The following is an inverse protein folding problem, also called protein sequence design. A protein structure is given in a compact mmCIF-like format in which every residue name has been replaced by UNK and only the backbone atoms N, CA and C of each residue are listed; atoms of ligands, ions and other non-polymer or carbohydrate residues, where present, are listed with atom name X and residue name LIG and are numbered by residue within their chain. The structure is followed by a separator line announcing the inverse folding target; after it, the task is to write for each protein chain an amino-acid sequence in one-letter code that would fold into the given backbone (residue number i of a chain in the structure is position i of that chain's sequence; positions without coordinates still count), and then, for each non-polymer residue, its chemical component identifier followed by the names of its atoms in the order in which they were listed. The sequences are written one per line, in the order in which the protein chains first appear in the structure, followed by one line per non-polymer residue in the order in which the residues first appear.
data_IF_811577030451
#
_entry.id   IF_811577030451
#
_cell.length_a   1.000
_cell.length_b   1.000
_cell.length_c   1.000
_cell.angle_alpha   90.00
_cell.angle_beta   90.00
_cell.angle_gamma   90.00
#
_symmetry.space_group_name_H-M   'P 1'
#
loop_
_entity.id
_entity.type
_entity.pdbx_description
1 polymer ?
#
# COMPACT_ATOMS: atom_id res chain seq x y z
N UNK A 1 2.65 33.08 -47.58
CA UNK A 1 2.18 31.68 -48.32
C UNK A 1 2.82 30.86 -47.12
N UNK A 2 2.40 29.87 -47.30
CA UNK A 2 2.28 28.85 -46.25
C UNK A 2 3.89 28.08 -46.26
N UNK A 3 4.09 28.21 -44.64
CA UNK A 3 5.47 27.51 -44.60
C UNK A 3 4.86 26.09 -43.65
N UNK A 4 4.39 25.10 -44.20
CA UNK A 4 3.81 24.01 -43.83
C UNK A 4 5.27 22.52 -43.71
N UNK A 5 5.56 23.17 -42.37
CA UNK A 5 6.88 21.97 -41.90
C UNK A 5 5.64 21.05 -40.82
N UNK A 6 6.15 19.47 -41.97
CA UNK A 6 5.94 18.55 -41.74
C UNK A 6 6.24 17.82 -40.72
N UNK A 7 5.47 17.98 -39.03
CA UNK A 7 5.90 17.31 -38.12
C UNK A 7 5.08 15.86 -37.83
N UNK A 8 5.77 14.72 -37.89
CA UNK A 8 6.08 13.20 -37.94
C UNK A 8 5.72 13.14 -36.43
N UNK A 9 4.86 13.12 -35.40
CA UNK A 9 4.79 12.60 -34.03
C UNK A 9 4.30 11.23 -34.19
N UNK A 10 5.67 9.77 -33.77
CA UNK A 10 5.32 8.58 -33.40
C UNK A 10 4.80 8.28 -32.35
N UNK A 11 3.81 6.88 -32.38
CA UNK A 11 3.43 6.12 -31.66
C UNK A 11 3.33 6.31 -30.11
N UNK A 12 3.12 6.24 -28.76
CA UNK A 12 3.87 6.40 -27.78
C UNK A 12 3.32 4.64 -26.87
N UNK A 13 4.04 3.88 -27.80
CA UNK A 13 3.93 2.38 -27.35
C UNK A 13 5.56 1.73 -27.27
N UNK A 14 6.00 2.43 -26.23
CA UNK A 14 7.34 1.62 -25.39
C UNK A 14 7.85 2.54 -24.16
N UNK A 15 7.12 2.45 -23.26
CA UNK A 15 7.69 2.86 -21.63
C UNK A 15 7.02 2.00 -21.16
N UNK A 16 7.53 0.70 -20.69
CA UNK A 16 7.99 -0.26 -19.43
C UNK A 16 8.52 -1.21 -20.07
N UNK A 17 9.90 -1.16 -19.49
CA UNK A 17 11.09 -1.73 -19.50
C UNK A 17 12.39 -1.77 -19.42
N UNK A 18 12.87 -0.40 -18.76
CA UNK A 18 14.34 -0.22 -18.42
C UNK A 18 14.36 0.64 -17.20
N UNK A 19 14.59 0.28 -16.19
CA UNK A 19 15.74 0.47 -15.12
C UNK A 19 16.05 -0.39 -13.94
N UNK A 20 16.83 -1.47 -14.52
CA UNK A 20 17.52 -2.06 -13.37
C UNK A 20 19.00 -2.98 -13.54
N UNK A 21 19.52 -1.70 -13.63
CA UNK A 21 21.51 -1.96 -13.59
C UNK A 21 21.91 -0.84 -13.27
N UNK A 22 22.25 -0.82 -12.19
CA UNK A 22 23.77 0.35 -11.33
C UNK A 22 23.59 0.75 -9.98
N UNK A 23 23.89 0.51 -9.05
CA UNK A 23 25.56 0.14 -8.42
C UNK A 23 25.58 -1.15 -7.60
N UNK A 24 26.49 -2.37 -8.73
CA UNK A 24 27.03 -3.89 -8.01
C UNK A 24 27.97 -3.49 -7.29
N UNK A 25 28.16 -4.32 -6.42
CA UNK A 25 29.44 -4.60 -6.11
C UNK A 25 29.30 -5.92 -5.27
N UNK A 26 30.54 -6.51 -5.65
CA UNK A 26 30.07 -8.34 -5.97
C UNK A 26 30.21 -9.03 -4.83
N UNK A 27 29.58 -10.17 -4.36
CA UNK A 27 30.21 -11.82 -3.62
C UNK A 27 29.35 -12.59 -4.12
N UNK A 28 30.02 -13.38 -5.09
CA UNK A 28 29.41 -14.82 -5.98
C UNK A 28 29.95 -15.70 -4.40
N UNK A 29 28.74 -16.36 -4.60
CA UNK A 29 28.73 -17.82 -3.83
C UNK A 29 27.70 -18.67 -4.37
N UNK A 30 28.34 -19.72 -4.86
CA UNK A 30 27.20 -21.18 -5.70
C UNK A 30 26.64 -21.69 -4.29
N UNK A 31 25.32 -21.77 -5.05
CA UNK A 31 23.99 -22.69 -4.82
C UNK A 31 22.78 -22.60 -5.44
N UNK A 32 22.40 -23.71 -6.63
CA UNK A 32 21.38 -24.02 -6.73
C UNK A 32 20.38 -23.54 -6.88
N UNK A 33 19.06 -23.77 -7.85
CA UNK A 33 17.99 -23.43 -8.36
C UNK A 33 16.91 -23.39 -7.42
N UNK A 34 17.00 -23.07 -6.15
CA UNK A 34 15.89 -22.64 -5.18
C UNK A 34 14.81 -22.24 -5.83
N UNK A 35 13.38 -23.17 -5.81
CA UNK A 35 11.86 -22.28 -5.90
C UNK A 35 11.91 -22.01 -4.35
N UNK A 36 12.27 -20.89 -4.08
CA UNK A 36 11.94 -20.36 -3.14
C UNK A 36 10.59 -19.27 -3.76
N UNK A 37 9.18 -20.05 -3.52
CA UNK A 37 8.05 -19.27 -3.85
C UNK A 37 8.42 -17.86 -2.62
N UNK A 38 8.47 -16.70 -3.63
CA UNK A 38 8.89 -15.46 -2.95
C UNK A 38 7.41 -14.87 -1.83
N UNK A 39 7.27 -15.89 -0.81
CA UNK A 39 6.30 -15.24 0.49
C UNK A 39 7.30 -14.09 1.07
N UNK A 40 8.12 -13.30 0.18
CA UNK A 40 8.68 -11.86 1.01
C UNK A 40 7.88 -11.51 1.89
N UNK A 41 7.76 -11.25 3.21
CA UNK A 41 7.21 -10.71 3.94
C UNK A 41 6.76 -9.53 3.79
N UNK A 42 5.80 -9.05 3.70
CA UNK A 42 5.62 -7.27 2.70
C UNK A 42 6.28 -6.30 4.26
N UNK A 43 7.12 -5.69 3.54
CA UNK A 43 7.90 -5.37 4.57
C UNK A 43 7.31 -4.21 5.79
N UNK A 44 7.52 -4.47 6.95
CA UNK A 44 7.45 -4.22 8.14
C UNK A 44 5.90 -5.44 8.83
N UNK A 45 5.64 -6.01 8.31
CA UNK A 45 4.69 -6.86 8.98
C UNK A 45 5.51 -8.21 9.43
N UNK A 46 5.43 -9.12 10.47
CA UNK A 46 5.91 -9.83 11.08
C UNK A 46 5.83 -11.48 10.49
N UNK A 47 4.45 -11.24 9.84
CA UNK A 47 4.20 -12.84 9.56
C UNK A 47 3.78 -11.99 7.87
N UNK A 48 3.82 -13.54 6.72
CA UNK A 48 3.06 -13.57 5.58
C UNK A 48 2.27 -14.32 5.50
N UNK A 49 1.08 -14.16 5.19
CA UNK A 49 -0.55 -14.72 4.20
C UNK A 49 -0.01 -15.37 3.10
N UNK A 50 -0.35 -16.63 2.83
CA UNK A 50 -0.92 -17.40 2.50
C UNK A 50 -1.93 -17.25 1.35
N UNK A 51 -2.44 -16.92 0.74
CA UNK A 51 -3.26 -16.85 -0.56
C UNK A 51 -3.90 -15.54 -0.20
N UNK A 52 -3.18 -14.11 0.16
CA UNK A 52 -3.49 -12.95 0.38
C UNK A 52 -4.86 -12.56 0.06
N UNK A 53 -4.89 -12.33 -1.44
CA UNK A 53 -6.26 -11.82 -1.97
C UNK A 53 -7.47 -12.98 -2.28
N UNK A 54 -7.48 -14.18 -1.38
CA UNK A 54 -8.15 -14.87 -1.38
C UNK A 54 -8.72 -14.52 0.00
N UNK A 55 -8.07 -14.55 0.95
CA UNK A 55 -8.50 -13.86 2.69
C UNK A 55 -9.25 -12.36 2.57
N UNK A 56 -8.24 -11.83 1.04
CA UNK A 56 -8.97 -10.53 0.88
C UNK A 56 -10.97 -10.47 0.40
N UNK A 57 -10.69 -11.63 -0.49
CA UNK A 57 -12.47 -11.63 -0.90
C UNK A 57 -12.89 -12.54 0.10
N UNK A 58 -12.44 -12.79 1.27
CA UNK A 58 -13.56 -13.62 2.11
C UNK A 58 -13.58 -12.63 3.61
N UNK A 59 -13.18 -11.57 3.05
CA UNK A 59 -13.24 -10.35 4.39
C UNK A 59 -12.20 -10.97 5.43
N UNK A 60 -11.31 -11.80 5.09
CA UNK A 60 -10.62 -12.17 6.87
C UNK A 60 -9.13 -11.74 6.63
N UNK A 61 -8.97 -11.29 5.77
CA UNK A 61 -7.37 -10.57 5.65
C UNK A 61 -6.60 -10.01 6.61
N UNK A 62 -7.61 -9.96 7.77
CA UNK A 62 -6.92 -9.02 9.18
C UNK A 62 -7.20 -10.13 9.86
N UNK A 63 -7.87 -11.07 10.23
CA UNK A 63 -8.03 -12.25 11.21
C UNK A 63 -6.83 -13.15 11.72
N UNK A 64 -6.15 -13.74 10.40
CA UNK A 64 -5.17 -14.48 10.54
C UNK A 64 -3.65 -14.26 11.07
N UNK A 65 -3.47 -12.59 11.33
CA UNK A 65 -2.46 -11.68 11.58
C UNK A 65 -2.16 -11.50 12.79
N UNK A 66 -0.94 -11.61 13.42
CA UNK A 66 -0.67 -11.20 15.07
C UNK A 66 -0.96 -10.04 15.33
N UNK A 67 -1.81 -9.44 16.31
CA UNK A 67 -2.10 -8.05 16.63
C UNK A 67 -1.88 -6.64 16.33
N UNK A 68 -0.27 -7.09 16.74
CA UNK A 68 1.08 -5.75 16.22
C UNK A 68 0.82 -5.52 14.73
N UNK A 69 0.89 -7.05 14.10
CA UNK A 69 0.93 -6.85 12.21
C UNK A 69 -1.11 -6.04 12.32
N UNK A 70 -1.94 -6.43 12.98
CA UNK A 70 -3.16 -6.12 12.40
C UNK A 70 -3.35 -4.56 12.92
N UNK A 71 -2.45 -3.98 13.94
CA UNK A 71 -2.72 -2.39 14.23
C UNK A 71 -1.59 -2.10 13.70
N UNK A 72 -0.41 -2.58 12.77
CA UNK A 72 0.09 -1.51 11.58
C UNK A 72 -0.55 -1.16 10.63
N UNK A 73 -1.48 -2.15 10.08
CA UNK A 73 -2.19 -2.73 8.76
C UNK A 73 -3.68 -1.19 8.74
N UNK A 74 -3.85 -1.28 10.15
CA UNK A 74 -4.88 -0.26 10.81
C UNK A 74 -4.62 1.09 10.46
N UNK A 75 -3.66 1.67 11.21
CA UNK A 75 -2.90 2.40 11.22
C UNK A 75 -2.14 3.39 9.87
N UNK A 76 -1.88 2.32 9.27
CA UNK A 76 -1.41 2.73 7.60
C UNK A 76 -2.19 2.94 7.16
N UNK A 77 -3.44 2.38 6.88
CA UNK A 77 -5.26 2.67 6.22
C UNK A 77 -5.32 3.23 6.82
N UNK A 78 -5.70 3.96 7.91
CA UNK A 78 -6.46 5.27 8.68
C UNK A 78 -5.16 6.16 8.12
N UNK A 79 -3.75 6.46 7.48
CA UNK A 79 -3.14 7.16 7.14
C UNK A 79 -3.24 7.60 5.87
N UNK A 80 -3.27 6.35 5.19
CA UNK A 80 -3.88 6.37 3.70
C UNK A 80 -5.07 7.31 3.45
N UNK A 81 -6.06 6.69 4.05
CA UNK A 81 -7.59 7.73 3.78
C UNK A 81 -7.66 9.16 4.43
N UNK A 82 -6.74 9.26 5.08
CA UNK A 82 -6.78 10.54 5.59
C UNK A 82 -5.87 11.53 4.30
N UNK A 83 -4.85 10.64 4.01
CA UNK A 83 -4.28 11.19 2.84
C UNK A 83 -4.92 11.54 1.51
N UNK A 84 -6.14 10.62 0.84
CA UNK A 84 -6.81 10.85 0.03
C UNK A 84 -7.82 11.35 0.61
N UNK A 85 -8.48 11.60 1.88
CA UNK A 85 -9.60 12.85 2.14
C UNK A 85 -9.25 14.11 2.06
N UNK A 86 -7.99 14.06 2.16
CA UNK A 86 -6.92 15.91 2.22
C UNK A 86 -6.92 15.77 0.98
N UNK A 87 -6.26 15.12 -0.03
CA UNK A 87 -5.83 15.53 -1.43
C UNK A 87 -6.98 15.38 -2.46
N UNK A 88 -8.04 14.59 -2.42
CA UNK A 88 -9.05 14.41 -3.44
C UNK A 88 -10.34 15.13 -2.56
N UNK A 89 -10.71 15.00 -1.42
CA UNK A 89 -11.85 15.22 -1.26
C UNK A 89 -11.86 17.29 -0.85
N UNK A 90 -10.75 17.38 -0.51
CA UNK A 90 -10.41 18.18 0.36
C UNK A 90 -10.74 19.03 1.58
N UNK A 91 -11.21 17.50 2.44
CA UNK A 91 -11.76 16.97 3.63
C UNK A 91 -10.79 17.41 4.64
N UNK A 92 -11.07 18.48 6.08
CA UNK A 92 -9.89 17.58 7.28
C UNK A 92 -10.65 17.42 8.63
N UNK A 93 -10.36 16.09 8.37
CA UNK A 93 -10.71 15.18 9.33
C UNK A 93 -10.48 16.08 11.19
N UNK A 94 -11.32 16.52 11.85
CA UNK A 94 -11.26 17.55 13.01
C UNK A 94 -10.54 16.09 14.19
N UNK A 95 -9.81 16.81 14.33
CA UNK A 95 -9.11 15.90 15.39
C UNK A 95 -7.95 14.65 14.96
N UNK A 96 -7.71 14.98 13.48
CA UNK A 96 -6.73 14.32 12.54
C UNK A 96 -5.73 15.42 12.48
N UNK A 97 -4.45 14.90 12.37
CA UNK A 97 -3.12 15.84 12.07
C UNK A 97 -3.10 16.80 10.84
N UNK A 98 -4.22 16.85 9.72
CA UNK A 98 -4.61 17.12 8.85
C UNK A 98 -5.12 18.21 8.98
N UNK A 99 -5.87 18.29 10.22
CA UNK A 99 -6.79 19.59 10.42
C UNK A 99 -5.97 20.13 11.91
N UNK A 100 -5.04 19.99 12.16
CA UNK A 100 -3.93 20.85 12.76
C UNK A 100 -4.09 20.24 14.33
N UNK A 101 -4.47 18.67 14.36
CA UNK A 101 -4.73 18.33 15.55
C UNK A 101 -3.32 18.35 16.05
N UNK A 102 -3.42 18.33 17.45
CA UNK A 102 -1.82 18.40 18.25
C UNK A 102 -1.42 16.65 18.37
N UNK A 103 -2.56 15.83 18.74
CA UNK A 103 -2.71 14.20 18.39
C UNK A 103 -3.55 13.92 17.17
N UNK A 104 -3.26 12.44 16.39
CA UNK A 104 -4.40 11.73 15.42
C UNK A 104 -5.13 10.81 16.22
N UNK A 105 -5.29 10.91 17.88
CA UNK A 105 -5.72 9.74 18.08
C UNK A 105 -7.11 10.11 18.39
N UNK A 106 -7.75 10.50 18.79
CA UNK A 106 -9.36 11.26 18.56
C UNK A 106 -10.04 10.82 17.07
N UNK A 107 -9.31 10.99 16.27
CA UNK A 107 -9.40 10.67 14.05
C UNK A 107 -8.99 9.25 14.77
N UNK A 108 -8.08 8.67 14.63
CA UNK A 108 -7.95 7.26 14.47
C UNK A 108 -8.89 6.37 15.39
N UNK A 109 -9.32 6.43 16.46
CA UNK A 109 -10.45 5.89 17.51
C UNK A 109 -12.20 6.01 16.12
N UNK A 110 -11.82 7.06 15.74
CA UNK A 110 -13.45 7.30 15.37
C UNK A 110 -13.55 6.44 14.06
N UNK A 111 -12.21 6.21 13.20
CA UNK A 111 -11.74 5.27 12.24
C UNK A 111 -12.15 3.65 12.64
N UNK A 112 -11.43 3.28 13.94
CA UNK A 112 -11.84 2.10 14.63
C UNK A 112 -13.10 1.91 14.70
N UNK A 113 -13.92 2.46 15.51
CA UNK A 113 -15.73 2.24 15.45
C UNK A 113 -15.80 2.52 14.08
N UNK A 114 -15.72 2.76 12.80
CA UNK A 114 -16.39 2.81 11.69
C UNK A 114 -15.92 1.12 11.28
N UNK A 115 -14.64 0.63 11.49
CA UNK A 115 -14.32 -0.17 11.34
C UNK A 115 -14.72 -1.41 11.87
N UNK A 116 -14.77 -1.60 13.60
CA UNK A 116 -15.87 -2.60 14.41
C UNK A 116 -17.61 -2.19 13.44
N UNK A 117 -18.00 -1.09 13.03
CA UNK A 117 -19.30 -1.56 12.65
C UNK A 117 -19.13 -2.12 11.20
N UNK A 118 -18.42 -2.76 10.95
CA UNK A 118 -18.46 -3.29 9.35
C UNK A 118 -18.32 -4.98 9.79
N UNK A 119 -19.23 -5.85 9.97
CA UNK A 119 -18.92 -7.25 10.67
C UNK A 119 -18.09 -7.92 9.13
N UNK A 120 -17.42 -8.92 10.12
CA UNK A 120 -16.01 -9.42 9.59
C UNK A 120 -14.90 -9.14 9.09
N UNK A 121 -14.62 -7.79 9.21
CA UNK A 121 -13.29 -6.71 8.92
C UNK A 121 -12.71 -6.79 10.00
N UNK A 122 -13.10 -6.93 11.36
CA UNK A 122 -11.91 -6.77 12.05
C UNK A 122 -11.65 -8.74 13.07
N UNK A 123 -11.11 -8.84 13.64
CA UNK A 123 -11.05 -10.19 14.30
C UNK A 123 -12.21 -9.87 15.57
N UNK A 124 -12.33 -11.42 15.48
CA UNK A 124 -13.62 -11.62 16.60
C UNK A 124 -13.05 -11.04 18.30
#
# INVERSE_FOLDING_TARGET
MADTSSASAASPDQLCAKQAAASASASASTTGPSSASATGSARGLTVAIEKPFHRLNDRAWVHDRPEEDTYKLLIDTYRLRMDDDFKFEGKRNAGSLYANASNGIEAFRQFLRLAESRDGLLPP
#
